data_IF_211897057259
#
_entry.id   IF_211897057259
#
_cell.length_a   1.000
_cell.length_b   1.000
_cell.length_c   1.000
_cell.angle_alpha   90.00
_cell.angle_beta   90.00
_cell.angle_gamma   90.00
#
_symmetry.space_group_name_H-M   'P 1'
#
loop_
_entity.id
_entity.type
_entity.pdbx_description
1 polymer ?
#
# COMPACT_ATOMS: atom_id res chain seq x y z
N UNK A 1 2.85 1.91 -2.08
CA UNK A 1 2.10 2.58 -1.48
C UNK A 1 1.19 1.52 -0.85
N UNK A 2 0.66 1.99 0.57
CA UNK A 2 -0.02 0.54 1.28
C UNK A 2 -1.81 0.82 1.13
N UNK A 3 -2.49 0.37 0.95
CA UNK A 3 -4.09 0.32 1.04
C UNK A 3 -4.31 -0.36 2.49
N UNK A 4 -4.61 0.31 2.74
CA UNK A 4 -5.75 -0.40 4.39
C UNK A 4 -6.77 -0.17 4.38
N UNK A 5 -7.62 -0.60 3.50
CA UNK A 5 -8.84 0.15 2.80
C UNK A 5 -9.88 -1.17 3.18
N UNK A 6 -11.14 -0.81 3.26
CA UNK A 6 -11.92 -1.42 3.19
C UNK A 6 -12.36 -2.23 1.83
N UNK A 7 -13.19 -3.20 1.13
CA UNK A 7 -13.68 -3.41 -0.05
C UNK A 7 -14.53 -2.41 -0.26
N UNK A 8 -13.80 -1.29 -1.31
CA UNK A 8 -14.56 0.11 -1.64
C UNK A 8 -14.15 0.07 -3.12
N UNK A 9 -15.02 0.90 -3.86
CA UNK A 9 -14.75 0.80 -5.58
C UNK A 9 -13.39 1.74 -5.77
N UNK A 10 -13.29 2.31 -5.46
CA UNK A 10 -12.23 3.25 -4.95
C UNK A 10 -10.53 2.71 -4.72
N UNK A 11 -10.59 1.25 -4.39
CA UNK A 11 -9.32 0.36 -4.37
C UNK A 11 -9.17 -0.12 -5.53
N UNK A 12 -10.14 -0.06 -6.44
CA UNK A 12 -9.50 -0.54 -8.18
C UNK A 12 -8.46 0.55 -8.35
N UNK A 13 -9.30 1.24 -8.46
CA UNK A 13 -8.37 2.72 -9.49
C UNK A 13 -7.15 3.51 -8.89
N UNK A 14 -7.42 3.08 -7.41
CA UNK A 14 -6.20 3.58 -7.07
C UNK A 14 -4.71 2.33 -6.60
N UNK A 15 -5.20 1.01 -6.88
CA UNK A 15 -3.88 0.01 -7.04
C UNK A 15 -3.37 0.28 -8.46
N UNK A 16 -4.54 0.70 -9.71
CA UNK A 16 -4.16 1.03 -10.98
C UNK A 16 -3.24 2.05 -10.86
N UNK A 17 -3.35 3.15 -10.14
CA UNK A 17 -2.73 4.48 -9.72
C UNK A 17 -1.12 3.72 -9.51
N UNK A 18 -1.35 3.06 -8.50
CA UNK A 18 0.14 3.16 -7.57
C UNK A 18 0.74 2.37 -8.97
N UNK A 19 0.16 1.42 -10.03
CA UNK A 19 1.28 1.07 -10.87
C UNK A 19 1.70 2.04 -12.13
N UNK A 20 0.70 2.81 -12.28
CA UNK A 20 0.69 3.69 -13.47
C UNK A 20 1.68 5.03 -12.82
N UNK A 21 2.36 5.13 -11.81
CA UNK A 21 3.26 5.91 -11.33
C UNK A 21 4.19 5.18 -11.25
N UNK A 22 4.56 3.68 -11.60
CA UNK A 22 5.39 2.63 -10.99
C UNK A 22 6.33 2.93 -9.49
N UNK A 23 4.76 2.08 -9.08
CA UNK A 23 5.45 2.29 -7.46
C UNK A 23 4.49 0.56 -7.31
N UNK A 24 5.05 0.25 -6.26
CA UNK A 24 4.73 -1.28 -5.49
C UNK A 24 3.82 -1.14 -4.79
N UNK A 25 2.43 -2.10 -5.20
CA UNK A 25 1.52 -1.92 -4.33
C UNK A 25 1.72 -2.75 -3.01
N UNK A 26 1.25 -2.61 -1.68
CA UNK A 26 1.42 -3.40 -0.51
C UNK A 26 0.33 -3.33 0.08
N UNK A 27 -1.09 -4.10 -0.22
CA UNK A 27 -2.46 -4.29 0.10
C UNK A 27 -2.06 -4.80 1.79
N UNK A 28 -2.56 -4.58 2.63
CA UNK A 28 -2.68 -4.91 4.09
C UNK A 28 -4.22 -4.94 4.50
N UNK A 29 -4.49 -5.97 4.88
CA UNK A 29 -6.17 -7.09 5.52
C UNK A 29 -6.06 -5.71 6.31
N UNK A 30 -7.31 -4.88 6.27
CA UNK A 30 -8.11 -3.80 6.83
C UNK A 30 -8.43 -4.46 8.41
N UNK A 31 -8.20 -5.77 8.18
CA UNK A 31 -8.95 -5.86 10.00
C UNK A 31 -7.91 -6.20 11.32
N UNK A 32 -6.54 -6.04 10.19
CA UNK A 32 -5.20 -5.72 10.85
C UNK A 32 -5.02 -4.92 12.07
N UNK A 33 -4.47 -5.35 13.28
CA UNK A 33 -4.70 -4.26 14.22
C UNK A 33 -3.13 -2.73 13.49
N UNK A 34 -3.67 -1.51 13.67
CA UNK A 34 -2.60 -0.18 13.22
C UNK A 34 -1.40 -1.01 13.80
N UNK A 35 -1.23 -1.52 14.86
CA UNK A 35 0.67 -1.88 15.39
C UNK A 35 1.13 -2.93 14.38
N UNK A 36 0.23 -3.97 13.38
CA UNK A 36 0.63 -4.98 12.78
C UNK A 36 1.16 -4.18 11.31
N UNK A 37 0.03 -2.98 11.01
CA UNK A 37 -0.02 -2.86 9.66
C UNK A 37 1.24 -2.12 9.65
N UNK A 38 1.60 -0.93 10.55
CA UNK A 38 2.36 -0.15 11.20
C UNK A 38 3.63 -0.74 10.90
N UNK A 39 4.23 -2.39 11.42
CA UNK A 39 5.29 -3.27 10.57
C UNK A 39 5.78 -3.32 9.30
N UNK A 40 4.09 -3.86 8.89
CA UNK A 40 4.28 -3.73 7.38
C UNK A 40 4.60 -2.49 6.70
N UNK A 41 4.24 -1.68 7.32
CA UNK A 41 4.55 -0.38 6.45
C UNK A 41 6.65 -0.24 6.30
N UNK A 42 6.54 -0.37 7.92
CA UNK A 42 8.33 -0.04 7.85
C UNK A 42 9.10 -0.54 7.60
N UNK A 43 8.58 -2.59 7.48
CA UNK A 43 9.58 -3.53 6.88
C UNK A 43 9.28 -3.33 5.67
N UNK A 44 8.27 -3.19 4.56
CA UNK A 44 8.14 -2.61 3.14
C UNK A 44 8.55 -1.17 2.59
N UNK A 45 9.24 -0.69 3.57
CA UNK A 45 9.78 0.32 3.15
C UNK A 45 8.70 1.31 2.73
N UNK A 46 7.56 1.84 2.99
CA UNK A 46 6.63 2.19 2.43
C UNK A 46 6.62 3.43 2.46
N UNK A 47 6.63 4.47 1.42
CA UNK A 47 6.83 5.95 1.82
C UNK A 47 5.15 6.49 1.77
N UNK A 48 4.41 5.86 1.40
CA UNK A 48 2.93 6.35 1.55
C UNK A 48 1.91 5.24 2.02
N UNK A 49 0.90 5.71 2.71
CA UNK A 49 -0.29 4.23 3.63
C UNK A 49 -1.45 5.35 3.20
N UNK A 50 -2.51 4.40 2.31
CA UNK A 50 -3.96 5.13 2.18
C UNK A 50 -4.47 4.41 2.86
N UNK A 51 -5.31 5.56 3.60
CA UNK A 51 -5.34 4.17 4.97
C UNK A 51 -7.19 4.79 5.55
N UNK A 52 -8.52 4.30 5.90
CA UNK A 52 -9.60 5.12 6.50
C UNK A 52 -9.59 6.08 7.52
N UNK A 53 -10.04 6.71 7.22
CA UNK A 53 -10.24 8.26 8.31
C UNK A 53 -10.16 7.81 9.84
N UNK A 54 -10.92 6.94 10.58
CA UNK A 54 -11.08 6.30 11.59
C UNK A 54 -9.95 5.78 12.29
N UNK A 55 -8.79 5.15 11.13
CA UNK A 55 -7.34 4.12 11.51
C UNK A 55 -6.74 5.15 11.50
N UNK A 56 -6.32 6.34 11.04
CA UNK A 56 -5.54 7.17 10.50
C UNK A 56 -4.64 7.74 11.49
N UNK A 57 -5.13 8.18 12.67
CA UNK A 57 -4.38 8.55 13.79
C UNK A 57 -3.71 7.07 14.58
N UNK A 58 -4.34 6.03 14.86
CA UNK A 58 -4.26 4.98 15.75
C UNK A 58 -2.91 4.00 14.81
N UNK A 59 -2.55 4.18 13.12
CA UNK A 59 -1.84 4.02 12.13
C UNK A 59 -0.82 5.04 12.73
N UNK A 60 -1.12 6.11 12.48
CA UNK A 60 0.24 7.34 12.78
C UNK A 60 1.12 7.68 14.22
N UNK A 61 0.35 6.86 14.75
CA UNK A 61 0.95 6.65 16.32
C UNK A 61 2.24 5.70 15.96
N UNK A 62 1.79 4.46 15.61
CA UNK A 62 2.23 3.11 15.31
C UNK A 62 3.72 3.31 14.83
N UNK A 63 3.11 3.93 13.79
CA UNK A 63 4.54 4.30 12.40
C UNK A 63 5.69 5.23 13.61
N UNK A 64 5.07 5.78 14.38
CA UNK A 64 6.10 6.95 14.88
C UNK A 64 6.38 6.27 16.01
N UNK A 65 5.97 5.17 16.61
CA UNK A 65 6.60 4.37 18.03
C UNK A 65 7.62 3.56 16.89
N UNK A 66 7.53 2.84 15.85
CA UNK A 66 8.73 2.53 14.90
C UNK A 66 9.57 3.10 14.51
N UNK A 67 9.47 4.93 14.22
CA UNK A 67 10.19 5.41 13.64
C UNK A 67 10.55 5.49 12.05
N UNK A 68 9.02 4.90 11.73
CA UNK A 68 8.89 4.75 10.25
C UNK A 68 8.79 6.34 9.95
N UNK A 69 9.20 6.46 7.63
CA UNK A 69 8.81 7.64 7.22
C UNK A 69 7.80 7.66 6.79
N UNK A 70 7.01 6.58 6.94
CA UNK A 70 5.57 6.23 5.86
C UNK A 70 4.93 7.43 6.14
N UNK A 71 4.63 8.15 5.14
CA UNK A 71 3.20 9.26 5.33
C UNK A 71 2.28 8.55 5.18
N UNK A 72 0.94 8.81 5.77
CA UNK A 72 -0.48 8.41 6.27
C UNK A 72 -1.35 9.49 5.54
N UNK A 73 -2.13 8.95 4.70
CA UNK A 73 -3.56 9.96 4.27
C UNK A 73 -4.22 9.30 4.33
N UNK A 74 -5.28 9.76 5.07
CA UNK A 74 -6.79 9.38 5.91
C UNK A 74 -7.52 10.34 4.08
N UNK A 75 -8.44 9.76 4.58
CA UNK A 75 -9.76 10.18 3.25
C UNK A 75 -9.37 10.11 1.87
N UNK A 76 -10.43 9.75 1.62
CA UNK A 76 -10.38 9.23 -0.14
C UNK A 76 -10.82 10.42 -0.98
N UNK A 77 -11.06 11.60 -0.71
CA UNK A 77 -12.03 12.58 -1.13
C UNK A 77 -11.15 12.97 -2.23
N UNK A 78 -9.41 12.45 -2.19
CA UNK A 78 -8.55 12.89 -3.26
C UNK A 78 -8.48 12.22 -4.82
N UNK A 79 -9.31 11.08 -4.62
CA UNK A 79 -9.85 10.65 -5.78
C UNK A 79 -10.89 11.50 -6.62
N UNK A 80 -11.68 11.97 -5.89
CA UNK A 80 -12.66 12.67 -6.43
C UNK A 80 -12.18 13.92 -7.13
N UNK A 81 -10.88 14.70 -5.98
CA UNK A 81 -10.38 16.18 -6.19
C UNK A 81 -9.26 16.11 -7.11
N UNK A 82 -8.91 14.41 -7.54
CA UNK A 82 -7.75 14.29 -8.80
C UNK A 82 -8.42 15.12 -10.16
N UNK A 83 -7.82 16.31 -10.11
CA UNK A 83 -7.43 17.80 -11.38
C UNK A 83 -6.29 17.90 -11.31
N UNK A 84 -5.50 17.15 -11.04
CA UNK A 84 -3.86 17.42 -11.33
C UNK A 84 -3.23 16.82 -12.40
N UNK A 85 -2.39 17.27 -13.41
CA UNK A 85 -2.07 17.00 -14.30
C UNK A 85 -1.49 16.05 -14.61
N UNK A 86 -1.92 15.08 -15.65
CA UNK A 86 -2.62 13.54 -16.11
C UNK A 86 -0.70 13.32 -15.91
N UNK A 87 -0.47 12.03 -15.26
CA UNK A 87 0.34 11.77 -15.34
C UNK A 87 1.31 10.35 -16.67
N UNK A 88 1.57 10.36 -17.37
CA UNK A 88 2.26 9.61 -18.14
C UNK A 88 2.43 8.27 -17.43
N UNK A 89 1.86 7.04 -18.01
CA UNK A 89 2.63 5.47 -17.73
C UNK A 89 3.73 5.66 -17.54
N UNK A 90 4.46 5.16 -16.12
CA UNK A 90 5.65 5.40 -15.52
C UNK A 90 6.15 3.61 -16.88
N UNK A 91 7.15 4.00 -17.17
CA UNK A 91 7.44 2.47 -18.11
C UNK A 91 8.33 1.62 -16.27
N UNK A 92 8.07 0.15 -17.06
CA UNK A 92 8.51 -0.91 -16.45
C UNK A 92 8.99 -2.04 -16.55
N UNK A 93 9.99 -2.52 -16.37
CA UNK A 93 9.96 -4.33 -16.83
C UNK A 93 9.26 -5.03 -16.23
N UNK A 94 9.27 -6.22 -16.57
CA UNK A 94 8.44 -7.51 -16.47
C UNK A 94 9.03 -8.20 -15.14
N UNK A 95 10.66 -7.62 -14.85
CA UNK A 95 10.72 -8.28 -13.50
C UNK A 95 10.84 -7.66 -12.39
N UNK A 96 10.68 -6.26 -12.64
CA UNK A 96 10.36 -5.32 -11.68
C UNK A 96 9.42 -5.73 -10.93
N UNK A 97 9.48 -5.33 -9.29
CA UNK A 97 8.55 -5.78 -8.38
C UNK A 97 7.22 -4.61 -8.29
N UNK A 98 6.06 -5.03 -8.63
CA UNK A 98 5.46 -4.91 -8.46
C UNK A 98 4.05 -4.43 -7.97
N UNK A 99 3.99 -5.70 -6.46
CA UNK A 99 3.14 -6.20 -5.08
C UNK A 99 4.22 -6.70 -4.33
N UNK A 100 4.03 -6.23 -3.26
CA UNK A 100 4.34 -7.11 -1.98
C UNK A 100 3.37 -7.34 -1.48
N UNK A 101 2.96 -8.77 -1.03
CA UNK A 101 1.85 -9.15 0.10
C UNK A 101 2.44 -9.90 0.92
N UNK A 102 1.96 -9.08 1.98
CA UNK A 102 2.38 -10.10 3.21
C UNK A 102 1.76 -11.27 3.97
N UNK A 103 1.87 -12.91 4.23
CA UNK A 103 1.31 -13.32 4.82
C UNK A 103 1.58 -13.96 6.38
N UNK A 104 0.91 -14.62 6.99
CA UNK A 104 1.30 -15.21 8.26
C UNK A 104 2.24 -16.17 8.02
N UNK A 105 3.36 -15.99 8.81
CA UNK A 105 4.44 -16.72 9.01
C UNK A 105 3.86 -17.52 10.15
N UNK A 106 4.71 -19.02 10.06
CA UNK A 106 4.24 -19.92 11.55
C UNK A 106 5.45 -19.33 12.85
N UNK A 107 6.10 -18.46 12.19
CA UNK A 107 7.30 -17.95 13.19
C UNK A 107 6.92 -16.73 13.77
N UNK A 108 6.14 -16.06 14.03
CA UNK A 108 5.03 -15.58 14.42
C UNK A 108 5.34 -13.96 13.81
N UNK A 109 6.37 -13.37 13.06
CA UNK A 109 5.90 -12.04 11.69
C UNK A 109 5.93 -12.47 10.43
N UNK A 110 4.72 -11.80 10.09
CA UNK A 110 4.74 -11.91 8.66
C UNK A 110 6.12 -12.20 7.30
N UNK A 111 6.00 -12.96 6.66
CA UNK A 111 6.91 -12.98 5.42
C UNK A 111 6.18 -11.85 4.37
N UNK A 112 6.92 -10.96 3.46
CA UNK A 112 6.84 -10.72 2.65
C UNK A 112 7.15 -11.33 1.19
N UNK A 113 6.09 -11.56 0.54
CA UNK A 113 6.17 -12.27 -0.74
C UNK A 113 6.30 -10.88 -2.04
N UNK A 114 7.44 -10.68 -3.00
CA UNK A 114 7.53 -9.99 -3.90
C UNK A 114 6.74 -10.29 -5.40
N UNK A 115 6.16 -9.79 -5.69
CA UNK A 115 5.38 -10.42 -7.27
C UNK A 115 5.67 -9.34 -8.49
N UNK A 116 6.33 -9.54 -9.33
CA UNK A 116 6.50 -8.64 -10.59
C UNK A 116 5.57 -8.93 -11.78
N UNK A 117 5.57 -7.57 -12.23
CA UNK A 117 4.49 -7.42 -13.60
C UNK A 117 4.89 -9.11 -14.28
N UNK A 118 5.25 -9.54 -14.73
CA UNK A 118 5.28 -10.81 -15.62
C UNK A 118 4.37 -11.92 -14.40
N UNK A 119 4.56 -12.32 -13.34
CA UNK A 119 3.88 -13.16 -12.51
C UNK A 119 2.15 -12.95 -12.48
N UNK A 120 1.90 -11.58 -12.21
CA UNK A 120 0.85 -10.77 -12.66
C UNK A 120 -0.25 -10.93 -13.73
N UNK A 121 0.69 -11.11 -14.91
CA UNK A 121 -0.14 -11.20 -15.94
C UNK A 121 0.18 -12.49 -16.93
N UNK A 122 0.34 -13.53 -16.03
CA UNK A 122 0.59 -14.89 -16.11
C UNK A 122 -1.12 -15.61 -16.52
N UNK A 123 -1.94 -15.06 -16.08
CA UNK A 123 -3.50 -15.46 -15.80
C UNK A 123 -3.98 -15.68 -17.31
#
# INVERSE_FOLDING_TARGET
GHALMHNAPEYLPLMWGIWWCGAVAVPVNAKLHEREAAWIAGHSEARLALVDDERASGLQQALSELNSTTQVQADHTFMQQAHGPQLALQPREDDDPAWLFYTSGTTGRPKGVVLCGRQLRGC
#
